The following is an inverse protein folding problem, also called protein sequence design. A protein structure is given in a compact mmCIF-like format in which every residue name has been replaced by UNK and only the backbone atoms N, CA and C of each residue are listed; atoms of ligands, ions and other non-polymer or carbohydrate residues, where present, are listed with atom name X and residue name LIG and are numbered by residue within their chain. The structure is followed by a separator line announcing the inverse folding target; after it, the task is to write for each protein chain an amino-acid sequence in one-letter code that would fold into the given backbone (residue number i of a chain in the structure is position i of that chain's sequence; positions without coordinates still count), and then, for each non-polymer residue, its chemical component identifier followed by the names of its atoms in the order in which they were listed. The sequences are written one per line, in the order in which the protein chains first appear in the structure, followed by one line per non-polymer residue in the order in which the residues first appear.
data_IF_385292674810
#
_entry.id   IF_385292674810
#
_cell.length_a   1.000
_cell.length_b   1.000
_cell.length_c   1.000
_cell.angle_alpha   90.00
_cell.angle_beta   90.00
_cell.angle_gamma   90.00
#
_symmetry.space_group_name_H-M   'P 1'
#
loop_
_entity.id
_entity.type
_entity.pdbx_description
1 polymer ?
#
# COMPACT_ATOMS: atom_id res chain seq x y z
N UNK A 1 -69.67 -43.87 -0.43
CA UNK A 1 -69.16 -41.99 -0.29
C UNK A 1 -67.82 -42.23 -0.63
N UNK A 2 -66.78 -41.55 -1.56
CA UNK A 2 -66.63 -40.66 -1.74
C UNK A 2 -66.00 -39.90 -0.65
N UNK A 3 -64.36 -38.88 -1.11
CA UNK A 3 -63.97 -39.02 -1.92
C UNK A 3 -62.28 -38.68 -1.74
N UNK A 4 -61.65 -38.98 -1.92
CA UNK A 4 -60.54 -37.76 -1.75
C UNK A 4 -60.33 -36.90 -2.66
N UNK A 5 -59.72 -35.97 -2.60
CA UNK A 5 -59.94 -34.47 -3.40
C UNK A 5 -58.66 -33.98 -2.40
N UNK A 6 -57.51 -34.50 -2.72
CA UNK A 6 -56.29 -33.82 -2.23
C UNK A 6 -56.07 -32.98 -3.41
N UNK A 7 -56.41 -31.97 -3.26
CA UNK A 7 -56.17 -30.50 -3.99
C UNK A 7 -54.90 -30.17 -4.44
N UNK A 8 -53.68 -30.92 -4.67
CA UNK A 8 -52.42 -30.77 -5.15
C UNK A 8 -52.56 -29.35 -6.36
N UNK A 9 -52.79 -28.39 -5.70
CA UNK A 9 -52.59 -27.09 -6.63
C UNK A 9 -51.48 -27.69 -7.96
N UNK A 10 -51.81 -27.94 -8.95
CA UNK A 10 -51.24 -27.74 -10.52
C UNK A 10 -50.16 -26.86 -10.87
N UNK A 11 -49.34 -26.73 -9.77
CA UNK A 11 -48.38 -25.60 -10.64
C UNK A 11 -48.42 -25.51 -11.94
N UNK A 12 -48.49 -23.97 -12.49
CA UNK A 12 -48.56 -24.43 -14.55
C UNK A 12 -47.23 -24.01 -14.97
N UNK A 13 -46.69 -25.29 -15.85
CA UNK A 13 -45.67 -26.13 -16.15
C UNK A 13 -45.10 -24.65 -16.87
N UNK A 14 -46.24 -23.20 -17.43
CA UNK A 14 -44.50 -22.26 -18.40
C UNK A 14 -44.04 -21.38 -16.50
N UNK A 15 -44.70 -21.28 -15.41
CA UNK A 15 -44.70 -20.33 -14.64
C UNK A 15 -43.41 -21.15 -14.07
N UNK A 16 -43.22 -22.77 -13.91
CA UNK A 16 -42.10 -23.35 -13.52
C UNK A 16 -40.96 -23.10 -14.21
N UNK A 17 -41.27 -23.41 -15.43
CA UNK A 17 -39.95 -23.25 -15.99
C UNK A 17 -39.34 -21.52 -16.37
N UNK A 18 -40.32 -20.66 -16.24
CA UNK A 18 -39.94 -19.28 -16.41
C UNK A 18 -39.03 -18.88 -14.86
N UNK A 19 -39.59 -19.35 -13.87
CA UNK A 19 -39.12 -18.86 -12.23
C UNK A 19 -37.69 -20.07 -12.37
N UNK A 20 -37.29 -21.36 -12.69
CA UNK A 20 -36.32 -22.15 -13.17
C UNK A 20 -35.29 -20.93 -13.93
N UNK A 21 -35.59 -20.63 -15.20
CA UNK A 21 -34.51 -20.04 -15.70
C UNK A 21 -34.37 -18.36 -15.41
N UNK A 22 -35.06 -18.27 -14.41
CA UNK A 22 -34.62 -16.83 -13.66
C UNK A 22 -33.76 -16.89 -12.64
N UNK A 23 -33.96 -18.24 -11.87
CA UNK A 23 -32.75 -18.64 -10.72
C UNK A 23 -31.94 -19.02 -11.23
N UNK A 24 -31.63 -19.54 -12.60
CA UNK A 24 -30.17 -20.10 -12.92
C UNK A 24 -29.30 -18.74 -13.30
N UNK A 25 -29.99 -17.83 -14.26
CA UNK A 25 -30.21 -16.54 -14.33
C UNK A 25 -29.06 -15.75 -13.11
N UNK A 26 -29.23 -15.84 -12.13
CA UNK A 26 -29.32 -15.21 -11.02
C UNK A 26 -28.27 -15.75 -10.62
N UNK A 27 -27.95 -17.09 -10.76
CA UNK A 27 -26.83 -17.90 -9.72
C UNK A 27 -25.71 -17.44 -11.05
N UNK A 28 -25.57 -17.13 -12.24
CA UNK A 28 -24.45 -17.11 -13.19
C UNK A 28 -24.27 -15.41 -12.84
N UNK A 29 -25.30 -14.94 -12.60
CA UNK A 29 -24.84 -13.29 -12.29
C UNK A 29 -24.29 -13.08 -10.75
N UNK A 30 -24.63 -13.99 -9.76
CA UNK A 30 -23.85 -14.05 -8.91
C UNK A 30 -22.36 -14.28 -8.64
N UNK A 31 -22.46 -15.39 -9.74
CA UNK A 31 -20.83 -16.15 -9.91
C UNK A 31 -20.04 -15.10 -10.29
N UNK A 32 -20.67 -14.52 -11.47
CA UNK A 32 -19.75 -13.51 -12.19
C UNK A 32 -19.81 -12.01 -11.45
N UNK A 33 -20.58 -11.53 -10.71
CA UNK A 33 -19.81 -10.59 -9.51
C UNK A 33 -19.20 -11.14 -8.57
N UNK A 34 -19.19 -12.28 -7.99
CA UNK A 34 -18.19 -12.77 -7.04
C UNK A 34 -16.88 -13.13 -7.61
N UNK A 35 -16.97 -13.62 -8.98
CA UNK A 35 -15.79 -13.75 -9.61
C UNK A 35 -14.99 -12.26 -9.80
N UNK A 36 -15.44 -11.10 -9.98
CA UNK A 36 -15.01 -9.58 -10.46
C UNK A 36 -14.52 -9.40 -9.20
N UNK A 37 -15.29 -9.69 -7.96
CA UNK A 37 -14.49 -8.86 -6.78
C UNK A 37 -13.55 -9.80 -6.24
N UNK A 38 -13.00 -10.63 -6.89
CA UNK A 38 -12.11 -11.71 -6.26
C UNK A 38 -11.06 -11.22 -7.34
N UNK A 39 -11.13 -10.87 -8.56
CA UNK A 39 -9.76 -10.22 -9.60
C UNK A 39 -9.49 -8.74 -9.15
N UNK A 40 -10.43 -8.29 -8.49
CA UNK A 40 -10.21 -6.67 -7.94
C UNK A 40 -9.30 -6.73 -6.66
N UNK A 41 -9.71 -8.10 -5.79
CA UNK A 41 -9.08 -8.67 -4.79
C UNK A 41 -7.22 -8.67 -4.79
N UNK A 42 -7.20 -9.34 -6.29
CA UNK A 42 -5.58 -10.10 -6.46
C UNK A 42 -4.64 -8.67 -6.89
N UNK A 43 -6.01 -8.29 -7.56
CA UNK A 43 -5.08 -6.64 -8.37
C UNK A 43 -4.72 -5.60 -7.24
N UNK A 44 -5.30 -5.82 -5.96
CA UNK A 44 -5.21 -4.53 -5.01
C UNK A 44 -4.12 -5.21 -4.25
N UNK A 45 -4.09 -6.68 -4.20
CA UNK A 45 -3.31 -7.42 -3.75
C UNK A 45 -1.47 -7.36 -4.16
N UNK A 46 -1.82 -6.99 -5.64
CA UNK A 46 -0.44 -6.91 -6.52
C UNK A 46 0.13 -5.63 -6.57
N UNK A 47 -0.94 -4.68 -5.83
CA UNK A 47 0.01 -3.26 -5.91
C UNK A 47 -0.28 -3.01 -4.59
N UNK A 48 -0.37 -3.49 -3.62
CA UNK A 48 -0.31 -3.67 -1.90
C UNK A 48 1.04 -4.28 -2.12
N UNK A 49 1.58 -5.77 -2.90
CA UNK A 49 2.97 -6.12 -2.73
C UNK A 49 4.06 -5.40 -3.75
N UNK A 50 3.49 -4.39 -4.30
CA UNK A 50 4.37 -3.85 -5.45
C UNK A 50 4.95 -2.49 -4.31
N UNK A 51 3.81 -2.04 -4.00
CA UNK A 51 4.42 -0.67 -2.90
C UNK A 51 5.39 -1.77 -1.77
N UNK A 52 5.24 -2.52 -1.33
CA UNK A 52 6.22 -3.04 -0.29
C UNK A 52 7.67 -3.21 -0.87
N UNK A 53 7.32 -3.70 -1.99
CA UNK A 53 9.01 -3.77 -2.83
C UNK A 53 9.48 -2.62 -3.19
N UNK A 54 8.93 -1.19 -3.64
CA UNK A 54 9.83 -0.31 -3.62
C UNK A 54 10.12 0.81 -2.63
N UNK A 55 9.04 0.39 -1.30
CA UNK A 55 9.66 0.99 -0.18
C UNK A 55 10.98 0.22 0.14
N UNK A 56 10.82 -1.11 0.53
CA UNK A 56 12.21 -2.10 0.08
C UNK A 56 13.25 -1.53 -0.87
N UNK A 57 12.60 -1.40 -1.67
CA UNK A 57 14.01 -0.73 -2.83
C UNK A 57 14.60 0.90 -2.03
N UNK A 58 13.84 1.29 -2.17
CA UNK A 58 13.93 2.99 -0.98
C UNK A 58 14.96 2.89 0.17
N UNK A 59 14.94 2.06 0.94
CA UNK A 59 15.16 1.75 2.36
C UNK A 59 16.49 0.99 2.06
N UNK A 60 17.08 0.12 0.97
CA UNK A 60 17.97 -0.64 0.99
C UNK A 60 19.23 0.95 0.42
N UNK A 61 18.51 1.34 -0.60
CA UNK A 61 19.18 2.44 -1.21
C UNK A 61 19.66 3.54 -0.74
N UNK A 62 18.89 3.56 0.41
CA UNK A 62 19.43 4.55 1.24
C UNK A 62 20.62 3.70 2.26
N UNK A 63 20.33 2.69 3.46
CA UNK A 63 21.07 2.42 3.77
C UNK A 63 22.43 1.83 3.17
N UNK A 64 22.57 1.64 1.60
CA UNK A 64 24.19 1.12 0.85
C UNK A 64 24.64 2.77 0.78
N UNK A 65 23.91 3.64 0.40
CA UNK A 65 24.71 5.35 0.77
C UNK A 65 24.68 5.14 1.77
N UNK A 66 24.58 5.05 3.08
CA UNK A 66 24.90 5.48 3.99
C UNK A 66 26.38 4.10 4.96
N UNK A 67 26.19 3.48 4.48
CA UNK A 67 27.44 2.30 4.31
C UNK A 67 28.55 3.51 3.48
N UNK A 68 28.46 3.71 1.85
CA UNK A 68 29.49 4.19 1.21
C UNK A 68 29.81 5.39 1.89
N UNK A 69 28.86 6.03 2.70
CA UNK A 69 29.63 7.17 3.19
C UNK A 69 30.18 7.05 4.48
N UNK A 70 29.58 6.73 5.30
CA UNK A 70 31.02 5.70 6.24
C UNK A 70 32.10 5.06 6.00
N UNK A 71 31.83 4.39 5.00
CA UNK A 71 33.50 4.14 4.31
C UNK A 71 34.46 5.00 3.90
N UNK A 72 33.84 5.73 3.25
CA UNK A 72 34.47 6.90 2.92
C UNK A 72 34.99 7.82 3.94
N UNK A 73 34.28 8.02 4.82
CA UNK A 73 34.80 8.64 5.79
C UNK A 73 36.04 7.81 7.22
N UNK A 74 35.59 6.39 6.64
CA UNK A 74 36.85 5.54 7.59
C UNK A 74 38.23 6.11 6.33
N UNK A 75 37.96 5.78 5.09
CA UNK A 75 38.90 5.85 4.19
C UNK A 75 39.84 7.35 4.88
N UNK A 76 39.66 8.56 4.51
CA UNK A 76 39.62 9.81 4.23
C UNK A 76 40.67 9.65 5.93
N UNK A 77 39.79 9.38 7.57
CA UNK A 77 40.07 9.54 8.67
C UNK A 77 41.59 8.23 8.44
N UNK A 78 41.28 7.35 8.05
CA UNK A 78 42.41 6.75 8.02
C UNK A 78 43.69 7.42 7.20
N UNK A 79 43.49 7.84 5.69
CA UNK A 79 44.37 8.83 4.94
C UNK A 79 45.23 9.76 5.87
N UNK A 80 44.38 10.36 6.96
CA UNK A 80 44.85 11.63 7.62
C UNK A 80 46.01 10.95 8.93
N UNK A 81 45.52 9.76 9.35
CA UNK A 81 46.29 9.23 10.52
C UNK A 81 47.50 8.93 9.81
N UNK A 82 47.57 8.35 8.54
CA UNK A 82 48.72 7.84 7.74
C UNK A 82 49.98 8.84 7.50
N UNK A 83 49.00 9.78 7.15
CA UNK A 83 49.98 10.74 6.77
C UNK A 83 50.79 11.80 8.31
N UNK A 84 50.30 12.08 9.57
CA UNK A 84 50.18 12.21 10.20
C UNK A 84 51.47 11.26 10.92
N UNK A 85 50.91 9.91 10.71
CA UNK A 85 52.42 9.21 10.76
C UNK A 85 53.89 8.86 9.77
N UNK A 86 53.35 9.63 8.74
CA UNK A 86 54.69 10.11 7.85
C UNK A 86 55.06 11.20 8.12
N UNK A 87 54.29 12.07 8.48
CA UNK A 87 55.15 13.69 8.92
C UNK A 87 56.19 13.17 10.36
N UNK A 88 56.01 12.38 10.90
CA UNK A 88 56.25 12.07 12.10
C UNK A 88 57.50 11.45 11.86
N UNK A 89 58.16 11.16 10.57
CA UNK A 89 59.32 10.72 10.55
C UNK A 89 60.71 11.25 9.97
N UNK A 90 59.44 12.61 9.78
CA UNK A 90 60.66 13.84 8.90
C UNK A 90 62.06 14.25 10.05
N UNK A 91 62.83 14.25 9.57
CA UNK A 91 63.97 13.99 10.84
C UNK A 91 64.54 15.74 10.34
N UNK A 92 64.12 16.93 9.57
CA UNK A 92 64.84 17.74 9.30
C UNK A 92 63.60 18.63 10.32
N UNK A 93 63.69 19.69 11.37
CA UNK A 93 63.19 19.98 12.19
C UNK A 93 62.35 21.19 11.66
N UNK A 94 62.95 21.98 10.52
CA UNK A 94 62.43 23.40 10.07
C UNK A 94 61.03 22.35 9.21
N UNK A 95 61.49 22.15 8.21
CA UNK A 95 60.82 20.85 7.73
C UNK A 95 59.63 20.19 8.82
N UNK A 96 59.58 19.36 9.59
CA UNK A 96 58.90 19.13 10.47
C UNK A 96 57.84 19.72 10.46
N UNK A 97 58.29 21.47 11.17
CA UNK A 97 57.70 22.38 12.16
C UNK A 97 56.49 22.74 10.95
N UNK A 98 56.83 22.90 9.66
CA UNK A 98 56.28 23.16 8.41
C UNK A 98 54.84 22.39 8.18
N UNK A 99 55.10 21.43 8.06
CA UNK A 99 54.05 19.94 7.82
C UNK A 99 53.47 19.86 8.90
N UNK A 100 53.84 19.81 10.00
CA UNK A 100 53.35 19.79 11.18
C UNK A 100 52.56 21.11 11.46
N UNK A 101 52.50 21.72 11.46
CA UNK A 101 51.55 22.78 11.23
C UNK A 101 50.31 22.97 10.31
N UNK A 102 50.74 22.25 9.38
CA UNK A 102 49.17 22.43 8.21
C UNK A 102 48.46 21.64 8.40
N UNK A 103 49.34 20.14 9.01
CA UNK A 103 48.43 19.17 9.51
C UNK A 103 47.31 19.24 10.84
N UNK A 104 48.17 20.00 11.93
CA UNK A 104 47.47 20.40 12.77
C UNK A 104 45.60 21.06 12.36
N UNK A 105 45.92 21.67 11.56
CA UNK A 105 45.06 22.75 10.70
C UNK A 105 43.79 21.56 9.75
N UNK A 106 44.52 20.92 9.27
CA UNK A 106 43.65 19.87 8.71
C UNK A 106 42.87 18.76 9.54
N UNK A 107 43.59 18.30 10.05
CA UNK A 107 42.89 17.78 11.55
C UNK A 107 41.65 18.10 12.26
N UNK A 108 42.04 19.58 12.79
CA UNK A 108 40.81 20.29 13.20
C UNK A 108 39.48 20.27 12.43
N UNK A 109 40.32 20.59 11.09
CA UNK A 109 38.80 20.63 9.96
C UNK A 109 38.31 19.13 9.41
N UNK A 110 38.83 18.38 9.31
CA UNK A 110 38.21 17.09 9.52
C UNK A 110 37.76 16.47 11.23
N UNK A 111 37.97 16.84 12.07
CA UNK A 111 37.17 16.71 13.19
C UNK A 111 35.66 17.14 13.24
N UNK A 112 35.92 18.62 12.98
CA UNK A 112 34.42 19.51 12.57
C UNK A 112 33.38 19.32 11.63
N UNK A 113 34.29 18.76 10.40
CA UNK A 113 33.46 18.29 9.73
C UNK A 113 32.62 16.86 9.43
N UNK A 114 33.65 15.50 10.56
CA UNK A 114 33.35 14.68 10.83
C UNK A 114 32.21 14.76 11.53
N UNK A 115 32.17 15.70 13.07
CA UNK A 115 30.91 15.89 14.21
C UNK A 115 29.54 16.58 13.01
N UNK A 116 29.88 17.23 12.05
CA UNK A 116 29.00 17.70 11.79
C UNK A 116 27.96 16.55 10.71
N UNK A 117 28.54 15.73 10.18
CA UNK A 117 27.98 15.11 9.26
C UNK A 117 27.50 13.84 9.82
N UNK A 118 28.22 13.69 11.09
CA UNK A 118 27.69 12.52 12.09
C UNK A 118 26.00 13.01 12.18
N UNK A 119 26.47 14.05 12.66
CA UNK A 119 25.14 15.11 13.68
C UNK A 119 24.31 14.90 12.93
N UNK A 120 24.04 14.99 11.67
CA UNK A 120 23.19 15.12 10.97
C UNK A 120 22.50 14.18 9.82
N UNK A 121 23.22 12.88 10.34
CA UNK A 121 23.00 11.53 9.53
C UNK A 121 21.66 11.21 9.81
N UNK A 122 20.61 11.21 9.16
CA UNK A 122 19.45 10.33 9.52
C UNK A 122 19.67 8.52 9.53
N UNK A 123 18.97 7.97 11.01
CA UNK A 123 19.06 6.78 11.14
C UNK A 123 18.19 6.00 10.43
N UNK A 124 18.49 5.22 9.40
CA UNK A 124 17.12 4.42 8.76
C UNK A 124 17.42 3.25 9.52
N UNK A 125 16.09 3.05 10.04
CA UNK A 125 15.80 1.77 10.31
C UNK A 125 15.58 0.74 9.94
N UNK A 126 15.92 -0.71 9.97
CA UNK A 126 15.64 -2.09 9.45
C UNK A 126 14.43 -2.27 9.11
N UNK A 127 13.37 -1.88 10.00
CA UNK A 127 12.50 -2.39 10.15
C UNK A 127 11.27 -1.67 9.20
N UNK A 128 10.40 -2.13 7.87
CA UNK A 128 9.44 -1.40 7.95
C UNK A 128 7.94 -1.41 8.48
N UNK A 129 7.61 -0.05 8.93
CA UNK A 129 6.81 -0.01 9.80
C UNK A 129 5.76 0.35 8.97
N UNK A 130 5.27 -1.09 8.48
CA UNK A 130 4.16 -1.25 7.31
C UNK A 130 2.78 -2.63 8.09
N UNK A 131 1.52 -1.58 8.37
CA UNK A 131 1.24 -2.63 9.27
C UNK A 131 -0.52 -2.86 7.90
N UNK A 132 -0.83 -3.97 7.17
CA UNK A 132 -1.67 -3.98 6.47
C UNK A 132 -2.96 -3.89 7.58
N UNK A 133 -4.23 -3.06 7.23
CA UNK A 133 -5.71 -3.15 8.28
C UNK A 133 -6.61 -3.59 6.85
N UNK A 134 -7.00 -4.65 7.42
CA UNK A 134 -8.48 -5.29 6.31
C UNK A 134 -9.68 -5.50 7.29
N UNK A 135 -9.60 -4.73 8.27
CA UNK A 135 -11.36 -4.85 8.73
C UNK A 135 -12.31 -4.43 7.69
N UNK A 136 -11.50 -3.31 7.10
CA UNK A 136 -12.94 -2.96 6.06
C UNK A 136 -13.15 -3.85 5.41
N UNK A 137 -12.48 -4.63 4.53
CA UNK A 137 -12.87 -5.01 3.40
C UNK A 137 -13.24 -6.54 4.22
N UNK A 138 -12.75 -6.96 5.09
CA UNK A 138 -13.74 -8.19 5.96
C UNK A 138 -15.07 -7.73 5.99
N UNK A 139 -15.21 -6.74 6.15
CA UNK A 139 -16.78 -5.90 7.32
C UNK A 139 -17.55 -6.09 5.61
N UNK A 140 -16.98 -5.53 4.41
CA UNK A 140 -17.62 -5.83 3.44
C UNK A 140 -18.34 -7.32 2.96
N UNK A 141 -17.29 -8.08 2.77
CA UNK A 141 -17.31 -9.43 2.21
C UNK A 141 -18.74 -9.66 3.59
N UNK A 142 -18.64 -9.76 5.02
CA UNK A 142 -19.78 -10.12 5.50
C UNK A 142 -20.95 -9.64 5.04
N UNK A 143 -21.18 -8.71 4.88
CA UNK A 143 -21.89 -7.75 4.98
C UNK A 143 -22.88 -7.66 2.91
N UNK A 144 -21.89 -9.04 2.37
CA UNK A 144 -22.58 -9.49 0.73
C UNK A 144 -23.72 -9.30 0.97
N UNK A 145 -24.72 -8.74 0.61
CA UNK A 145 -25.88 -9.40 0.31
C UNK A 145 -26.84 -8.52 -0.57
N UNK A 146 -28.28 -9.73 -0.94
CA UNK A 146 -29.21 -9.36 -2.39
C UNK A 146 -29.78 -7.81 -2.04
N UNK A 147 -30.05 -7.14 -2.38
CA UNK A 147 -31.33 -5.88 -1.92
C UNK A 147 -31.92 -6.24 -3.70
N UNK A 148 -33.50 -6.07 -2.64
CA UNK A 148 -34.75 -6.20 -4.03
C UNK A 148 -34.68 -5.07 -4.72
N UNK A 149 -34.78 -5.02 -5.80
CA UNK A 149 -34.87 -4.48 -6.96
C UNK A 149 -36.53 -3.88 -6.67
N UNK A 150 -36.67 -2.59 -6.49
CA UNK A 150 -38.11 -2.08 -6.97
C UNK A 150 -38.78 -2.70 -7.98
N UNK A 151 -39.63 -2.92 -8.24
CA UNK A 151 -40.56 -3.39 -9.73
C UNK A 151 -41.12 -2.17 -9.85
N UNK A 152 -40.53 -1.85 -11.04
CA UNK A 152 -40.69 -0.51 -11.81
C UNK A 152 -42.22 -0.92 -12.03
N UNK A 153 -42.93 -0.74 -11.40
CA UNK A 153 -44.67 -0.80 -11.76
C UNK A 153 -45.26 -0.75 -13.19
N UNK A 154 -45.01 -1.72 -14.49
CA UNK A 154 -45.50 -1.73 -15.30
C UNK A 154 -46.56 -1.33 -15.79
N UNK A 155 -47.49 -0.26 -15.52
CA UNK A 155 -48.33 0.27 -16.29
C UNK A 155 -49.65 -0.48 -16.10
N UNK A 156 -50.50 0.67 -15.78
CA UNK A 156 -52.25 0.61 -16.30
C UNK A 156 -53.12 0.98 -14.94
N UNK A 157 -53.32 2.30 -15.13
CA UNK A 157 -54.99 3.00 -15.29
C UNK A 157 -55.01 4.40 -15.18
N UNK A 158 -55.22 5.42 -15.54
CA UNK A 158 -56.58 6.22 -15.23
C UNK A 158 -56.29 7.40 -14.15
N UNK A 159 -56.53 8.53 -14.89
CA UNK A 159 -56.78 10.15 -14.32
C UNK A 159 -56.57 10.23 -12.80
N UNK A 160 -56.40 11.64 -13.16
CA UNK A 160 -57.13 12.78 -12.28
C UNK A 160 -56.14 13.63 -11.84
N UNK A 161 -56.07 14.78 -11.88
CA UNK A 161 -55.65 15.82 -11.39
C UNK A 161 -54.93 16.73 -10.33
N UNK A 162 -54.32 18.13 -11.29
CA UNK A 162 -54.16 19.01 -11.07
C UNK A 162 -53.14 19.40 -9.84
N UNK A 163 -51.72 20.50 -10.44
CA UNK A 163 -51.11 21.53 -9.73
C UNK A 163 -50.70 21.00 -8.34
N UNK A 164 -50.04 21.55 -8.03
CA UNK A 164 -49.30 22.28 -7.10
C UNK A 164 -47.84 22.23 -6.56
N UNK A 165 -47.31 23.20 -7.19
CA UNK A 165 -46.15 23.31 -6.48
C UNK A 165 -44.71 23.32 -6.23
N UNK A 166 -43.53 23.41 -6.51
CA UNK A 166 -42.07 23.15 -6.35
C UNK A 166 -42.13 24.07 -4.66
N UNK A 167 -41.63 23.57 -3.97
CA UNK A 167 -40.92 24.21 -3.03
C UNK A 167 -39.08 23.78 -2.38
N UNK A 168 -38.42 24.67 -2.17
CA UNK A 168 -37.25 24.40 -1.97
C UNK A 168 -37.31 24.52 -0.38
N UNK A 169 -36.00 23.63 -0.22
CA UNK A 169 -35.09 23.56 1.40
C UNK A 169 -34.37 22.80 1.55
#
# INVERSE_FOLDING_TARGET
GEGGSSAVARTDPRLARAAQENCSELEAQVEAQVRALVLALEERRASLLEFVRADRDVRLRALREQVTQCTGKLQQTTGLIQFCIEALKETDPPAFLQVGSMLITRVANADLTWYKDVATQARISPHADLTLDDQSARRAITHLNFIQMKRESRGGASEGGRDRMAMIA
#
